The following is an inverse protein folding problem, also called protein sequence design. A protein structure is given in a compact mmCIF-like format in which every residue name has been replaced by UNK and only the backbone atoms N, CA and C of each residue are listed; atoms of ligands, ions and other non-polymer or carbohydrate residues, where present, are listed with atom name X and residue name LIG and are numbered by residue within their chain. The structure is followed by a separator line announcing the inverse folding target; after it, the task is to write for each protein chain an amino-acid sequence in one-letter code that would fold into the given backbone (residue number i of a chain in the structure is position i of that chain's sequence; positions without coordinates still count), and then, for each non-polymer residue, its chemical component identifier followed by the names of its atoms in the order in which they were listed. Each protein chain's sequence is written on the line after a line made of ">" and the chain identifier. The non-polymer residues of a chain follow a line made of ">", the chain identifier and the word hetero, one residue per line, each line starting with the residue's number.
data_IF_173377802427
#
_entry.id   IF_173377802427
#
_cell.length_a   1.000
_cell.length_b   1.000
_cell.length_c   1.000
_cell.angle_alpha   90.00
_cell.angle_beta   90.00
_cell.angle_gamma   90.00
#
_symmetry.space_group_name_H-M   'P 1'
#
loop_
_entity.id
_entity.type
_entity.pdbx_description
1 polymer ?
#
# COMPACT_ATOMS: atom_id res chain seq x y z
N UNK A 1 -10.91 6.50 23.79
CA UNK A 1 -11.72 7.78 22.47
C UNK A 1 -9.91 7.80 21.54
N UNK A 2 -9.93 7.02 20.34
CA UNK A 2 -8.70 7.75 19.72
C UNK A 2 -9.48 9.12 19.17
N UNK A 3 -8.60 10.36 19.32
CA UNK A 3 -8.78 11.92 19.21
C UNK A 3 -8.90 11.61 17.73
N UNK A 4 -9.84 12.50 17.45
CA UNK A 4 -10.69 12.61 15.76
C UNK A 4 -9.10 12.74 15.11
N UNK A 5 -8.87 14.12 16.16
CA UNK A 5 -7.33 14.68 15.32
C UNK A 5 -5.97 13.44 14.92
N UNK A 6 -5.70 12.82 15.57
CA UNK A 6 -5.08 11.75 15.77
C UNK A 6 -5.43 10.77 14.85
N UNK A 7 -6.58 10.74 14.18
CA UNK A 7 -6.48 9.54 12.89
C UNK A 7 -6.79 10.28 11.90
N UNK A 8 -6.86 12.19 11.31
CA UNK A 8 -6.65 12.67 10.86
C UNK A 8 -4.83 12.69 10.28
N UNK A 9 -4.36 13.03 10.89
CA UNK A 9 -2.95 13.23 11.36
C UNK A 9 -2.33 12.07 10.38
N UNK A 10 -2.78 10.55 11.25
CA UNK A 10 -1.82 8.91 10.56
C UNK A 10 -2.62 9.54 9.10
N UNK A 11 -3.54 9.21 8.69
CA UNK A 11 -4.59 9.21 7.58
C UNK A 11 -3.76 10.43 6.60
N UNK A 12 -3.18 11.58 6.92
CA UNK A 12 -2.43 12.37 5.90
C UNK A 12 -0.98 11.91 5.80
N UNK A 13 -0.22 11.49 6.83
CA UNK A 13 0.91 10.99 6.66
C UNK A 13 0.88 9.72 6.23
N UNK A 14 0.40 8.78 6.24
CA UNK A 14 0.51 7.43 5.42
C UNK A 14 0.19 7.67 3.71
N UNK A 15 -0.61 8.41 3.81
CA UNK A 15 -1.09 9.23 2.24
C UNK A 15 0.30 9.73 1.75
N UNK A 16 0.76 10.54 2.42
CA UNK A 16 1.69 11.35 1.65
C UNK A 16 3.12 10.20 1.86
N UNK A 17 3.80 9.40 2.58
CA UNK A 17 4.41 8.06 2.65
C UNK A 17 4.14 7.29 1.53
N UNK A 18 3.18 7.05 0.98
CA UNK A 18 2.85 6.31 -0.12
C UNK A 18 3.27 7.20 -1.41
N UNK A 19 2.43 8.34 -1.15
CA UNK A 19 2.73 9.26 -2.29
C UNK A 19 4.30 9.38 -2.85
N UNK A 20 5.16 9.90 -1.74
CA UNK A 20 6.72 9.91 -1.75
C UNK A 20 7.24 8.45 -2.44
N UNK A 21 6.59 7.33 -1.88
CA UNK A 21 7.20 6.24 -2.63
C UNK A 21 6.96 5.93 -3.75
N UNK A 22 5.54 6.44 -4.36
CA UNK A 22 4.95 5.79 -5.56
C UNK A 22 5.82 7.17 -6.36
N UNK A 23 5.72 8.28 -6.17
CA UNK A 23 6.16 9.21 -7.19
C UNK A 23 7.72 9.03 -7.80
N UNK A 24 8.66 8.24 -6.86
CA UNK A 24 9.63 8.03 -6.95
C UNK A 24 10.22 6.82 -8.27
N UNK A 25 9.21 6.38 -8.43
CA UNK A 25 9.00 5.26 -9.09
C UNK A 25 8.38 5.42 -10.91
N UNK A 26 7.92 6.53 -10.71
CA UNK A 26 7.22 7.18 -12.01
C UNK A 26 8.21 7.85 -12.92
N UNK A 27 8.94 7.10 -13.69
CA UNK A 27 10.08 8.08 -14.69
C UNK A 27 9.47 7.73 -16.02
N UNK A 28 8.74 8.39 -16.27
CA UNK A 28 8.11 8.13 -18.29
C UNK A 28 6.59 9.09 -18.16
N UNK A 29 6.64 9.62 -19.66
CA UNK A 29 5.46 10.09 -20.01
C UNK A 29 4.17 9.73 -19.38
N UNK A 30 3.93 8.05 -19.02
CA UNK A 30 2.74 7.69 -18.33
C UNK A 30 2.65 8.37 -17.29
N UNK A 31 3.22 9.57 -16.80
CA UNK A 31 3.68 9.46 -14.75
C UNK A 31 2.49 10.02 -14.33
N UNK A 32 1.80 11.22 -15.32
CA UNK A 32 0.41 11.86 -14.79
C UNK A 32 -0.55 11.30 -14.73
N UNK A 33 -1.17 9.98 -15.27
CA UNK A 33 -1.51 8.99 -16.01
C UNK A 33 -1.65 7.96 -14.36
N UNK A 34 -0.41 7.59 -14.03
CA UNK A 34 -0.34 6.41 -13.02
C UNK A 34 -0.21 7.79 -12.02
N UNK A 35 0.24 8.74 -11.45
CA UNK A 35 0.04 9.27 -10.49
C UNK A 35 -1.77 9.68 -10.03
N UNK A 36 -2.49 9.72 -11.07
CA UNK A 36 -3.58 9.91 -10.65
C UNK A 36 -4.62 8.49 -10.14
N UNK A 37 -3.93 7.70 -10.54
CA UNK A 37 -4.49 6.18 -10.23
C UNK A 37 -3.50 5.61 -8.97
N UNK A 38 -2.35 6.19 -8.68
CA UNK A 38 -1.86 6.17 -7.61
C UNK A 38 -2.59 6.55 -6.24
N UNK A 39 -2.86 8.18 -6.95
CA UNK A 39 -3.34 8.79 -5.89
C UNK A 39 -5.04 8.24 -5.42
N UNK A 40 -5.53 8.01 -6.45
CA UNK A 40 -7.30 7.35 -6.04
C UNK A 40 -7.21 6.29 -5.17
N UNK A 41 -6.29 5.33 -5.27
CA UNK A 41 -6.34 4.46 -4.78
C UNK A 41 -5.50 4.09 -3.54
N UNK A 42 -4.05 5.07 -2.88
CA UNK A 42 -3.95 5.90 -1.86
C UNK A 42 -4.89 6.71 -0.54
N UNK A 43 -5.65 7.24 -1.41
CA UNK A 43 -7.39 7.03 -0.94
C UNK A 43 -8.47 6.40 -0.78
N UNK A 44 -8.55 5.54 -1.21
CA UNK A 44 -8.83 4.20 -1.08
C UNK A 44 -8.39 3.59 -0.05
N UNK A 45 -7.12 3.01 0.20
CA UNK A 45 -6.28 2.69 1.34
C UNK A 45 -6.45 3.17 2.73
N UNK A 46 -5.93 4.74 2.37
CA UNK A 46 -6.66 5.43 3.46
C UNK A 46 -7.83 5.63 4.16
N UNK A 47 -9.04 4.91 2.89
CA UNK A 47 -10.88 5.01 3.58
C UNK A 47 -10.23 3.39 4.37
N UNK A 48 -9.69 2.39 3.76
CA UNK A 48 -9.69 1.00 3.89
C UNK A 48 -9.56 0.76 5.64
N UNK A 49 -8.04 1.86 5.65
CA UNK A 49 -7.41 1.39 6.95
C UNK A 49 -8.32 1.82 8.18
N UNK A 50 -9.43 2.81 7.87
CA UNK A 50 -10.35 2.75 8.80
C UNK A 50 -10.93 1.23 9.35
N UNK A 51 -11.13 0.36 8.46
CA UNK A 51 -11.41 -1.33 8.89
C UNK A 51 -10.67 -2.03 9.57
N UNK A 52 -11.17 -3.23 9.66
CA UNK A 52 -10.78 -4.37 10.48
C UNK A 52 -10.01 -4.74 8.72
N UNK A 53 -10.59 -5.01 7.79
CA UNK A 53 -10.12 -5.50 6.35
C UNK A 53 -10.23 -4.50 5.57
N UNK A 54 -10.00 -4.91 4.46
CA UNK A 54 -9.63 -3.64 3.25
C UNK A 54 -9.04 -4.20 2.37
N UNK A 55 -8.98 -3.75 1.20
CA UNK A 55 -8.63 -4.30 -0.35
C UNK A 55 -8.55 -2.73 -1.11
N UNK A 56 -7.93 -2.94 -2.12
CA UNK A 56 -7.60 -2.03 -3.52
C UNK A 56 -6.39 -2.39 -4.38
N UNK A 57 -6.97 -1.53 -5.39
CA UNK A 57 -5.80 -1.73 -6.58
C UNK A 57 -5.37 -0.75 -7.47
N UNK A 58 -4.57 -0.85 -7.97
CA UNK A 58 -3.68 0.79 -8.12
C UNK A 58 -2.56 0.62 -9.66
N UNK A 59 -2.98 1.03 -10.56
CA UNK A 59 -2.43 1.33 -11.61
C UNK A 59 -0.53 1.56 -11.27
N UNK A 60 0.00 0.93 -11.30
CA UNK A 60 1.82 1.37 -11.24
C UNK A 60 2.71 1.69 -12.58
N UNK A 61 1.77 1.43 -13.71
CA UNK A 61 2.64 2.24 -15.17
C UNK A 61 2.82 1.02 -15.60
N UNK A 62 2.49 1.35 -16.99
CA UNK A 62 2.52 0.49 -18.13
C UNK A 62 1.10 -0.63 -18.66
N UNK A 63 0.46 -0.13 -18.21
CA UNK A 63 -0.89 -0.86 -17.82
C UNK A 63 -1.09 -2.06 -17.01
N UNK A 64 -0.01 -2.01 -15.58
CA UNK A 64 0.63 -3.23 -15.23
C UNK A 64 -0.17 -2.45 -13.16
N UNK A 65 -0.88 -3.62 -12.89
CA UNK A 65 -1.61 -3.15 -11.65
C UNK A 65 -1.17 -3.60 -10.52
N UNK A 66 -0.81 -3.20 -9.35
CA UNK A 66 -0.76 -4.05 -7.97
C UNK A 66 -2.19 -4.03 -6.79
N UNK A 67 -2.36 -4.65 -6.57
CA UNK A 67 -3.06 -5.22 -5.78
C UNK A 67 -2.81 -5.34 -4.43
N UNK A 68 -3.45 -4.54 -3.52
CA UNK A 68 -2.99 -4.65 -2.09
C UNK A 68 -4.41 -5.39 -0.74
N UNK A 69 -4.16 -6.19 0.23
CA UNK A 69 -5.23 -6.14 0.58
C UNK A 69 -4.67 -6.47 2.07
N UNK A 70 -5.75 -6.08 3.32
CA UNK A 70 -4.88 -6.79 4.76
C UNK A 70 -6.28 -7.28 5.76
N UNK A 71 -5.76 -7.66 6.61
CA UNK A 71 -6.62 -8.70 7.41
C UNK A 71 -6.43 -8.38 8.53
N UNK A 72 -7.34 -8.20 9.37
CA UNK A 72 -6.93 -8.06 11.34
C UNK A 72 -7.43 -9.67 11.67
N UNK A 73 -6.53 -9.95 12.01
CA UNK A 73 -6.92 -11.37 12.79
C UNK A 73 -6.05 -11.72 14.53
N UNK A 74 -6.49 -12.24 14.96
CA UNK A 74 -6.04 -12.70 16.42
C UNK A 74 -4.96 -13.72 16.49
N UNK A 75 -3.84 -13.39 17.29
CA UNK A 75 -2.63 -14.22 17.01
C UNK A 75 -2.43 -14.57 18.13
N UNK A 76 -2.34 -15.89 19.00
CA UNK A 76 -2.35 -15.67 20.04
C UNK A 76 -3.28 -15.09 21.10
N UNK A 77 -2.50 -14.07 21.49
CA UNK A 77 -3.12 -13.17 22.42
C UNK A 77 -3.07 -11.19 21.75
N UNK A 78 -1.99 -11.80 20.62
CA UNK A 78 -1.86 -10.29 20.08
C UNK A 78 -3.26 -10.16 19.00
N UNK A 79 -3.61 -9.02 18.74
CA UNK A 79 -4.09 -8.64 17.20
C UNK A 79 -2.46 -8.26 16.42
N UNK A 80 -3.05 -9.07 15.41
CA UNK A 80 -1.96 -8.48 14.02
C UNK A 80 -3.00 -8.10 12.95
N UNK A 81 -2.38 -7.41 11.94
CA UNK A 81 -2.61 -7.36 10.24
C UNK A 81 -1.70 -8.07 9.99
N UNK A 82 -2.31 -8.39 8.97
CA UNK A 82 -1.89 -9.18 7.79
C UNK A 82 -2.08 -8.44 6.24
N UNK A 83 -1.27 -7.89 6.10
CA UNK A 83 -0.93 -6.94 4.71
C UNK A 83 -0.61 -7.96 3.61
N UNK A 84 -0.96 -8.21 2.39
CA UNK A 84 -1.04 -8.92 1.36
C UNK A 84 -0.89 -8.04 -0.09
N UNK A 85 0.09 -8.00 -0.89
CA UNK A 85 0.66 -7.11 -2.21
C UNK A 85 0.62 -7.70 -3.12
N UNK A 86 0.41 -7.81 -4.60
CA UNK A 86 0.39 -8.74 -5.52
C UNK A 86 1.07 -7.50 -6.53
N UNK A 87 2.25 -7.84 -7.09
CA UNK A 87 1.74 -7.48 -8.63
C UNK A 87 0.82 -8.44 -9.69
N UNK A 88 -0.01 -7.48 -10.20
CA UNK A 88 -0.41 -8.47 -11.48
C UNK A 88 0.41 -8.84 -12.17
N UNK A 89 0.94 -7.90 -12.95
CA UNK A 89 2.47 -8.12 -13.90
C UNK A 89 2.80 -9.31 -13.66
N UNK A 90 3.93 -9.49 -12.61
CA UNK A 90 4.79 -10.29 -12.67
C UNK A 90 4.31 -11.28 -11.68
N UNK A 91 3.32 -11.30 -11.17
CA UNK A 91 3.20 -12.41 -9.86
C UNK A 91 3.55 -12.78 -9.16
N UNK A 92 4.05 -11.56 -8.80
CA UNK A 92 5.38 -11.06 -7.67
C UNK A 92 4.36 -10.79 -5.92
N UNK A 93 4.48 -11.34 -5.23
CA UNK A 93 3.38 -11.38 -3.94
C UNK A 93 4.50 -11.16 -2.72
N UNK A 94 4.17 -9.99 -1.56
CA UNK A 94 4.93 -9.51 -0.57
C UNK A 94 3.60 -9.87 0.46
N UNK A 95 3.82 -10.40 1.86
CA UNK A 95 3.18 -10.33 2.82
C UNK A 95 3.88 -9.57 3.98
N UNK A 96 3.32 -8.76 4.71
CA UNK A 96 3.82 -8.14 6.01
C UNK A 96 2.91 -8.36 7.11
N UNK A 97 3.40 -8.83 8.62
CA UNK A 97 2.30 -8.87 9.75
C UNK A 97 2.86 -7.83 10.65
N UNK A 98 1.97 -6.69 11.24
CA UNK A 98 2.56 -6.03 11.82
C UNK A 98 1.21 -5.80 12.65
N UNK A 99 1.74 -4.86 14.03
CA UNK A 99 0.43 -4.33 14.91
C UNK A 99 -0.43 -3.25 14.68
N UNK A 100 -0.32 -2.86 13.63
CA UNK A 100 -1.03 -1.76 12.77
C UNK A 100 -1.35 -2.12 11.42
N UNK A 101 -2.73 -1.45 10.96
CA UNK A 101 -3.32 -2.09 10.15
C UNK A 101 -2.55 -0.92 8.57
N UNK A 102 -2.35 -0.16 8.69
CA UNK A 102 -1.33 1.20 8.34
C UNK A 102 0.31 0.32 7.99
N UNK A 103 0.70 0.10 8.71
CA UNK A 103 2.10 -0.66 9.05
C UNK A 103 1.93 -2.20 8.14
N UNK A 104 0.58 -2.56 7.98
CA UNK A 104 0.75 -3.84 6.99
C UNK A 104 0.47 -3.53 6.14
N UNK A 105 -0.01 -2.76 5.24
CA UNK A 105 0.27 -2.46 4.07
C UNK A 105 1.26 -1.54 3.44
N UNK A 106 2.06 -0.94 4.60
CA UNK A 106 3.08 0.01 3.91
C UNK A 106 4.60 -0.78 3.69
N UNK A 107 4.46 -1.78 4.50
CA UNK A 107 5.68 -2.65 4.60
C UNK A 107 5.55 -3.49 3.53
N UNK A 108 4.56 -3.86 3.18
CA UNK A 108 3.52 -4.76 1.87
C UNK A 108 4.17 -4.35 0.47
N UNK A 109 3.70 -3.26 0.91
CA UNK A 109 3.89 -2.31 -0.58
C UNK A 109 5.56 -2.08 -1.00
N UNK A 110 5.89 -1.41 0.45
CA UNK A 110 7.30 -1.67 0.04
C UNK A 110 8.57 -2.77 -0.13
N UNK A 111 8.48 -3.27 0.71
CA UNK A 111 8.64 -4.69 0.03
C UNK A 111 8.50 -5.49 -1.49
N UNK A 112 7.09 -5.01 -1.75
CA UNK A 112 6.68 -5.56 -3.11
C UNK A 112 8.05 -4.41 -4.36
N UNK A 113 7.85 -3.22 -4.09
CA UNK A 113 8.27 -2.32 -5.25
C UNK A 113 10.03 -2.73 -4.48
N UNK A 114 10.57 -2.57 -3.58
CA UNK A 114 11.90 -3.20 -3.49
C UNK A 114 11.99 -4.51 -4.30
N UNK A 115 11.53 -5.62 -4.17
CA UNK A 115 11.80 -6.63 -5.32
C UNK A 115 11.34 -6.21 -6.82
N UNK A 116 10.69 -5.41 -7.29
CA UNK A 116 10.22 -5.12 -8.43
C UNK A 116 11.76 -3.77 -9.27
N UNK A 117 12.16 -3.12 -8.13
CA UNK A 117 13.14 -2.61 -8.72
C UNK A 117 14.13 -3.25 -8.67
N UNK A 118 14.75 -4.28 -7.73
CA UNK A 118 15.58 -5.53 -7.69
C UNK A 118 15.99 -6.20 -9.07
N UNK A 119 14.49 -5.79 -9.68
CA UNK A 119 14.43 -6.76 -10.86
C UNK A 119 14.66 -5.82 -12.18
N UNK A 120 14.14 -4.81 -12.17
CA UNK A 120 14.52 -3.91 -13.11
C UNK A 120 16.18 -3.48 -13.71
N UNK A 121 16.60 -4.02 -12.46
CA UNK A 121 18.95 -3.73 -12.67
C UNK A 121 19.11 -5.07 -13.64
N UNK A 122 18.43 -6.16 -13.81
CA UNK A 122 18.79 -7.21 -14.75
C UNK A 122 18.13 -7.21 -15.97
#
# INVERSE_FOLDING_TARGET
>A
MLNTTDAKLIKSLILLCIILNGLVMVSSGNALNNLGSFLSSAESLVNAIGGTSGSGQFDRGDGKTVSWSFTGKLMGIKWKYIGICVDQATGTTTTSVKNSRDGSVEHCLRDLFQKLGARQEL
#
